data_IF_682213257438
#
_entry.id   IF_682213257438
#
_cell.length_a   1.000
_cell.length_b   1.000
_cell.length_c   1.000
_cell.angle_alpha   90.00
_cell.angle_beta   90.00
_cell.angle_gamma   90.00
#
_symmetry.space_group_name_H-M   'P 1'
#
loop_
_entity.id
_entity.type
_entity.pdbx_description
1 polymer ?
#
# COMPACT_ATOMS: atom_id res chain seq x y z
N UNK A 1 -2.04 7.96 -4.15
CA UNK A 1 -3.00 8.27 -2.71
C UNK A 1 -4.01 6.80 -3.07
N UNK A 2 -5.30 6.65 -2.38
CA UNK A 2 -6.23 5.87 -2.21
C UNK A 2 -7.53 6.24 -1.54
N UNK A 3 -7.95 5.09 -2.14
CA UNK A 3 -9.86 4.84 -0.68
C UNK A 3 -9.67 3.86 0.12
N UNK A 4 -9.77 4.12 1.61
CA UNK A 4 -9.71 2.62 2.05
C UNK A 4 -11.00 2.09 1.89
N UNK A 5 -10.75 0.84 1.12
CA UNK A 5 -12.07 -0.03 1.02
C UNK A 5 -12.26 -0.99 2.16
N UNK A 6 -11.15 -1.38 3.17
CA UNK A 6 -12.02 -2.00 4.03
C UNK A 6 -10.97 -2.02 5.78
N UNK A 7 -11.42 -1.95 6.78
CA UNK A 7 -10.68 -2.30 7.82
C UNK A 7 -11.60 -2.44 8.86
N UNK A 8 -10.95 -3.61 9.04
CA UNK A 8 -11.72 -4.62 9.95
C UNK A 8 -10.48 -5.72 10.66
N UNK A 9 -11.46 -6.56 12.05
CA UNK A 9 -10.34 -7.65 12.51
C UNK A 9 -11.12 -9.11 11.53
N UNK A 10 -9.56 -9.28 11.14
CA UNK A 10 -10.08 -10.48 10.68
C UNK A 10 -8.87 -11.90 10.64
N UNK A 11 -9.44 -13.01 11.19
CA UNK A 11 -9.38 -14.19 11.76
C UNK A 11 -7.87 -14.72 11.72
N UNK A 12 -7.61 -14.77 10.49
CA UNK A 12 -6.04 -15.11 9.65
C UNK A 12 -5.38 -13.22 9.80
N UNK A 13 -5.56 -12.66 8.97
CA UNK A 13 -5.05 -11.26 8.66
C UNK A 13 -5.05 -9.93 10.25
N UNK A 14 -5.73 -10.18 11.16
CA UNK A 14 -6.03 -9.93 12.29
C UNK A 14 -6.49 -8.50 11.99
N UNK A 15 -5.94 -7.43 12.74
CA UNK A 15 -6.48 -5.80 12.10
C UNK A 15 -6.26 -5.55 11.03
N UNK A 16 -6.87 -5.16 9.85
CA UNK A 16 -6.45 -5.14 8.26
C UNK A 16 -7.11 -3.84 7.80
N UNK A 17 -6.38 -3.42 7.34
CA UNK A 17 -6.61 -2.77 6.31
C UNK A 17 -6.32 -2.82 4.38
N UNK A 18 -7.57 -2.43 3.45
CA UNK A 18 -7.44 -2.49 2.40
C UNK A 18 -7.63 -1.27 1.64
N UNK A 19 -6.65 -0.58 0.98
CA UNK A 19 -6.58 0.62 0.11
C UNK A 19 -6.98 0.57 -1.69
N UNK A 20 -7.94 0.93 -2.08
CA UNK A 20 -7.64 1.03 -3.38
C UNK A 20 -7.14 1.93 -4.11
N UNK A 21 -5.88 1.91 -4.81
CA UNK A 21 -5.37 2.94 -5.49
C UNK A 21 -5.88 3.65 -7.26
N UNK A 22 -7.11 2.94 -7.03
CA UNK A 22 -7.58 3.29 -8.92
C UNK A 22 -7.01 1.67 -9.69
N UNK A 23 -7.26 2.02 -10.78
CA UNK A 23 -6.47 1.18 -11.83
C UNK A 23 -6.46 -0.57 -11.66
N UNK A 24 -7.46 -0.85 -10.60
CA UNK A 24 -7.48 -2.31 -10.25
C UNK A 24 -6.46 -2.72 -9.19
N UNK A 25 -5.76 -1.87 -8.85
CA UNK A 25 -4.40 -1.58 -7.74
C UNK A 25 -4.90 -1.57 -6.81
N UNK A 26 -5.04 -2.39 -5.26
CA UNK A 26 -5.28 -2.48 -4.08
C UNK A 26 -4.20 -2.85 -3.31
N UNK A 27 -3.76 -2.05 -2.12
CA UNK A 27 -2.98 -2.79 -1.22
C UNK A 27 -3.30 -2.64 0.12
N UNK A 28 -3.22 -3.97 0.22
CA UNK A 28 -3.21 -4.35 1.66
C UNK A 28 -2.19 -4.85 2.87
N UNK A 29 -2.43 -4.33 4.18
CA UNK A 29 -2.10 -3.83 5.46
C UNK A 29 -2.60 -4.58 6.42
N UNK A 30 -1.91 -6.19 6.97
CA UNK A 30 -2.29 -6.78 7.78
C UNK A 30 -1.34 -7.37 9.30
N UNK A 31 -2.32 -7.66 10.09
CA UNK A 31 -1.17 -7.74 11.44
C UNK A 31 -0.86 -6.47 12.48
N UNK A 32 -1.83 -5.39 12.08
CA UNK A 32 -1.76 -4.57 12.41
C UNK A 32 -2.22 -4.22 14.54
N UNK A 33 -1.39 -3.27 15.15
CA UNK A 33 -1.54 -3.32 16.65
C UNK A 33 -2.93 -2.37 16.58
N UNK A 34 -3.35 -1.26 15.71
CA UNK A 34 -3.92 -0.59 15.85
C UNK A 34 -4.35 -0.07 14.38
N UNK A 35 -5.72 0.57 13.76
CA UNK A 35 -6.19 0.77 12.49
C UNK A 35 -6.68 2.41 12.71
N UNK A 36 -6.19 3.35 11.77
CA UNK A 36 -6.21 4.76 12.25
C UNK A 36 -6.94 5.21 11.27
N UNK A 37 -7.87 4.38 10.50
CA UNK A 37 -8.87 5.22 9.54
C UNK A 37 -9.57 4.27 9.10
N UNK A 38 -10.85 4.67 8.78
CA UNK A 38 -12.05 3.94 8.35
C UNK A 38 -12.58 3.66 6.79
N UNK A 39 -13.63 2.63 6.49
CA UNK A 39 -13.76 2.76 5.15
C UNK A 39 -14.45 3.67 4.36
N UNK A 40 -14.24 3.73 3.02
CA UNK A 40 -14.63 5.14 2.48
C UNK A 40 -13.62 6.08 2.47
N UNK A 41 -12.90 6.23 3.89
CA UNK A 41 -11.91 6.99 4.08
C UNK A 41 -10.36 7.57 2.69
N UNK A 42 -10.51 8.74 2.11
CA UNK A 42 -9.82 9.30 1.07
C UNK A 42 -7.99 9.06 1.75
N UNK A 43 -6.89 8.79 1.81
CA UNK A 43 -5.52 8.61 2.04
C UNK A 43 -4.55 9.40 0.86
N UNK A 44 -3.52 9.84 1.42
CA UNK A 44 -2.72 9.97 0.76
C UNK A 44 -1.41 9.46 0.99
N UNK A 45 -0.51 9.17 -0.36
CA UNK A 45 1.12 8.94 0.12
C UNK A 45 1.74 9.30 1.04
N UNK A 46 2.07 8.58 1.97
CA UNK A 46 2.79 9.25 3.33
C UNK A 46 1.75 9.47 4.62
N UNK A 47 0.42 9.08 4.19
CA UNK A 47 -0.24 9.07 5.49
C UNK A 47 -0.30 8.12 6.06
N UNK A 48 -0.38 8.45 7.64
CA UNK A 48 -0.65 7.23 8.54
C UNK A 48 -1.62 6.80 8.70
N UNK A 49 -1.66 5.15 8.30
CA UNK A 49 -3.08 4.63 8.50
C UNK A 49 -2.72 3.66 9.42
N UNK A 50 -2.24 3.39 10.09
CA UNK A 50 -2.01 2.55 11.05
C UNK A 50 -0.68 2.22 11.78
N UNK A 51 -0.86 1.28 12.58
CA UNK A 51 0.35 0.95 13.78
C UNK A 51 0.82 -0.52 13.11
N UNK A 52 1.70 -1.34 12.63
CA UNK A 52 2.14 -2.49 12.85
C UNK A 52 1.96 -2.98 13.97
N UNK A 53 1.84 -4.67 14.07
CA UNK A 53 1.98 -5.62 15.62
C UNK A 53 1.89 -6.64 15.24
N UNK A 54 1.05 -7.77 16.07
CA UNK A 54 1.07 -8.92 16.15
C UNK A 54 -0.05 -9.44 16.20
N UNK A 55 -1.14 -9.39 15.72
CA UNK A 55 -2.50 -9.25 16.05
C UNK A 55 -3.02 -11.06 14.06
N UNK A 56 -3.91 -11.47 14.92
CA UNK A 56 -3.97 -12.76 13.70
C UNK A 56 -3.06 -13.56 14.04
N UNK A 57 -3.30 -14.44 12.75
CA UNK A 57 -2.53 -15.85 12.75
C UNK A 57 -0.71 -15.11 11.82
N UNK A 58 -0.17 -14.70 13.62
CA UNK A 58 1.09 -14.15 13.31
C UNK A 58 2.05 -14.75 14.68
N UNK A 59 3.71 -15.49 14.08
CA UNK A 59 4.38 -15.70 14.52
C UNK A 59 5.60 -14.44 15.03
N UNK A 60 5.37 -13.31 15.10
CA UNK A 60 5.88 -12.66 16.01
C UNK A 60 5.76 -10.68 14.92
N UNK A 61 6.53 -9.95 15.88
CA UNK A 61 5.42 -8.25 15.65
C UNK A 61 6.14 -8.27 14.17
N UNK A 62 5.20 -7.52 12.91
CA UNK A 62 5.74 -7.11 11.73
C UNK A 62 4.47 -6.96 10.91
N UNK A 63 5.07 -6.11 9.31
CA UNK A 63 3.93 -5.99 8.93
C UNK A 63 3.46 -6.71 7.78
N UNK A 64 2.54 -7.42 7.48
CA UNK A 64 1.90 -8.63 6.32
C UNK A 64 1.61 -7.29 5.64
N UNK A 65 2.39 -6.80 4.08
CA UNK A 65 1.74 -5.87 3.40
C UNK A 65 1.94 -7.25 1.77
N UNK A 66 0.79 -6.63 1.28
CA UNK A 66 0.73 -7.02 0.21
C UNK A 66 -0.23 -6.26 -1.00
N UNK A 67 0.69 -6.23 -2.32
CA UNK A 67 0.29 -5.47 -3.42
C UNK A 67 -1.12 -6.53 -4.48
N UNK A 68 -1.94 -5.84 -4.55
CA UNK A 68 -2.90 -6.78 -5.49
C UNK A 68 -3.64 -6.15 -7.04
N UNK A 69 -3.08 -6.89 -7.39
CA UNK A 69 -3.70 -6.13 -9.43
C UNK A 69 -5.11 -7.19 -9.40
N UNK A 70 -6.18 -6.51 -9.57
CA UNK A 70 -7.39 -7.23 -10.33
C UNK A 70 -7.88 -8.50 -8.83
N UNK A 71 -7.39 -8.16 -8.13
CA UNK A 71 -8.09 -8.76 -6.62
C UNK A 71 -7.19 -10.17 -6.78
N UNK A 72 -6.25 -10.16 -7.37
CA UNK A 72 -5.31 -11.36 -7.33
C UNK A 72 -4.17 -10.51 -6.55
N UNK A 73 -2.88 -11.25 -5.28
CA UNK A 73 -2.17 -11.00 -5.03
C UNK A 73 -0.99 -11.19 -6.31
N UNK A 74 -0.40 -9.96 -6.28
CA UNK A 74 0.73 -9.32 -7.37
C UNK A 74 2.33 -9.29 -7.02
N UNK A 75 3.26 -9.94 -7.37
CA UNK A 75 4.67 -9.59 -7.15
C UNK A 75 4.97 -8.06 -6.73
N UNK A 76 5.29 -7.78 -5.61
CA UNK A 76 4.63 -6.12 -5.28
C UNK A 76 6.33 -5.41 -5.85
N UNK A 77 6.76 -6.22 -5.79
CA UNK A 77 8.40 -6.06 -6.93
C UNK A 77 8.30 -4.98 -8.11
N UNK A 78 7.37 -5.53 -8.31
CA UNK A 78 6.99 -4.87 -9.96
C UNK A 78 6.58 -3.71 -9.86
N UNK A 79 6.07 -3.38 -8.47
CA UNK A 79 4.93 -1.74 -8.67
C UNK A 79 5.74 -1.16 -7.73
N UNK A 80 6.60 -1.35 -6.73
CA UNK A 80 7.78 -0.61 -6.21
C UNK A 80 8.76 0.38 -7.52
N UNK A 81 9.03 -0.75 -8.56
CA UNK A 81 10.12 -0.10 -9.38
C UNK A 81 9.58 1.48 -9.70
N UNK A 82 8.16 0.94 -10.46
CA UNK A 82 7.39 2.30 -10.91
C UNK A 82 7.46 3.17 -10.46
N UNK A 83 7.88 3.43 -8.79
CA UNK A 83 7.80 4.57 -8.50
C UNK A 83 9.50 5.06 -7.94
N UNK A 84 10.12 3.87 -8.23
CA UNK A 84 12.06 4.50 -7.88
C UNK A 84 12.47 4.37 -9.31
N UNK A 85 11.58 4.63 -10.59
CA UNK A 85 12.16 4.41 -11.64
C UNK A 85 11.77 5.51 -12.56
N UNK A 86 11.61 6.48 -12.57
CA UNK A 86 11.16 8.04 -13.01
C UNK A 86 12.72 8.53 -13.44
N UNK A 87 14.01 8.21 -12.28
CA UNK A 87 15.07 8.62 -12.89
C UNK A 87 16.05 7.77 -13.67
N UNK A 88 15.52 7.48 -14.87
CA UNK A 88 16.76 7.01 -16.00
C UNK A 88 16.31 7.94 -17.30
N UNK A 89 16.48 9.20 -17.68
CA UNK A 89 16.62 9.58 -18.54
C UNK A 89 18.01 9.62 -19.26
N UNK A 90 18.13 8.63 -20.43
CA UNK A 90 18.67 8.34 -21.08
C UNK A 90 18.11 8.53 -22.91
N UNK A 91 17.38 9.42 -22.81
CA UNK A 91 16.77 9.98 -24.27
C UNK A 91 17.23 10.79 -24.37
N UNK A 92 17.97 11.50 -25.19
CA UNK A 92 19.23 11.94 -26.32
C UNK A 92 18.18 13.60 -26.22
N UNK A 93 19.09 14.39 -25.21
CA UNK A 93 18.93 16.18 -25.66
C UNK A 93 17.73 16.79 -26.14
N UNK A 94 17.13 18.06 -25.66
CA UNK A 94 16.33 18.86 -25.67
C UNK A 94 15.95 19.48 -24.90
N UNK A 95 16.70 20.66 -24.19
CA UNK A 95 16.47 21.97 -23.76
C UNK A 95 15.38 22.15 -22.44
N UNK A 96 16.08 22.81 -20.89
CA UNK A 96 15.30 24.55 -20.68
C UNK A 96 14.34 24.07 -19.75
N UNK A 97 15.50 24.52 -18.70
CA UNK A 97 15.24 25.66 -17.24
C UNK A 97 14.25 24.96 -16.51
N UNK A 98 15.26 25.11 -14.97
CA UNK A 98 15.13 24.87 -13.70
C UNK A 98 14.30 26.38 -13.05
N UNK A 99 12.99 26.62 -12.53
CA UNK A 99 13.20 26.87 -11.21
C UNK A 99 11.85 26.10 -10.61
#
# INVERSE_FOLDING_TARGET
GGVVLTAECHPEYGNMIEIDHGNELSSRYAHLARIDVKPGQLVRPGEQVGVSGNTGRSTGPHLHFEVRSSGVAANPQRFLRQHAGLAQDSGAGGGLRLR
#
